data_IF_731111742962
#
_entry.id   IF_731111742962
#
_cell.length_a   1.000
_cell.length_b   1.000
_cell.length_c   1.000
_cell.angle_alpha   90.00
_cell.angle_beta   90.00
_cell.angle_gamma   90.00
#
_symmetry.space_group_name_H-M   'P 1'
#
loop_
_entity.id
_entity.type
_entity.pdbx_description
1 polymer ?
#
# COMPACT_ATOMS: atom_id res chain seq x y z
N UNK A 1 -15.85 -4.96 -14.46
CA UNK A 1 -14.96 -3.69 -14.09
C UNK A 1 -14.89 -2.83 -14.75
N UNK A 2 -15.04 -1.18 -14.74
CA UNK A 2 -15.40 0.04 -15.58
C UNK A 2 -14.16 0.93 -15.23
N UNK A 3 -13.71 1.58 -15.89
CA UNK A 3 -12.80 2.34 -15.51
C UNK A 3 -13.18 3.82 -16.81
N UNK A 4 -12.86 4.63 -15.92
CA UNK A 4 -12.72 6.62 -16.33
C UNK A 4 -11.77 6.96 -16.35
N UNK A 5 -10.76 7.90 -17.73
CA UNK A 5 -9.68 8.18 -16.93
C UNK A 5 -10.04 10.04 -18.12
N UNK A 6 -9.47 11.11 -17.39
CA UNK A 6 -9.57 12.28 -17.88
C UNK A 6 -8.21 12.93 -17.50
N UNK A 7 -6.73 13.39 -18.08
CA UNK A 7 -6.02 14.19 -17.78
C UNK A 7 -5.28 13.45 -16.77
N UNK A 8 -5.02 14.15 -15.18
CA UNK A 8 -4.27 13.26 -14.57
C UNK A 8 -5.63 12.22 -13.61
N UNK A 9 -6.82 12.11 -13.43
CA UNK A 9 -7.78 11.50 -12.91
C UNK A 9 -7.89 10.17 -13.72
N UNK A 10 -7.67 9.08 -13.03
CA UNK A 10 -8.72 7.84 -13.07
C UNK A 10 -9.49 7.25 -12.24
N UNK A 11 -10.79 7.05 -12.62
CA UNK A 11 -11.93 6.02 -11.43
C UNK A 11 -11.85 4.99 -12.15
N UNK A 12 -11.44 3.96 -11.11
CA UNK A 12 -11.77 2.55 -11.61
C UNK A 12 -12.63 1.79 -10.20
N UNK A 13 -13.79 1.28 -10.76
CA UNK A 13 -15.19 1.04 -10.28
C UNK A 13 -15.07 -0.67 -10.21
N UNK A 14 -15.50 -1.41 -9.04
CA UNK A 14 -15.52 -2.34 -8.88
C UNK A 14 -13.74 -3.21 -8.86
N UNK A 15 -12.99 -2.50 -8.93
CA UNK A 15 -11.95 -3.82 -8.55
C UNK A 15 -11.48 -4.50 -7.81
N UNK A 16 -11.47 -5.35 -8.66
CA UNK A 16 -11.05 -7.16 -7.92
C UNK A 16 -9.53 -7.14 -7.07
N UNK A 17 -9.90 -6.89 -5.95
CA UNK A 17 -8.20 -7.30 -5.08
C UNK A 17 -7.99 -9.08 -5.35
N UNK A 18 -7.37 -9.35 -4.67
CA UNK A 18 -6.56 -10.51 -4.33
C UNK A 18 -8.07 -11.83 -3.99
N UNK A 19 -8.08 -12.50 -4.56
CA UNK A 19 -9.11 -13.80 -4.21
C UNK A 19 -8.84 -14.70 -3.05
N UNK A 20 -7.53 -15.17 -3.04
CA UNK A 20 -6.86 -15.61 -2.48
C UNK A 20 -5.99 -15.18 -1.12
N UNK A 21 -5.34 -15.51 -0.24
CA UNK A 21 -4.35 -15.54 0.71
C UNK A 21 -2.93 -15.87 0.20
N UNK A 22 -1.97 -15.01 -0.21
CA UNK A 22 -0.90 -14.90 -0.46
C UNK A 22 -0.03 -14.13 0.59
N UNK A 23 0.95 -15.24 0.94
CA UNK A 23 2.02 -14.78 2.31
C UNK A 23 3.22 -13.74 1.32
N UNK A 24 2.69 -12.60 1.07
CA UNK A 24 2.99 -11.41 0.85
C UNK A 24 4.05 -10.64 1.87
N UNK A 25 4.98 -10.26 1.93
CA UNK A 25 5.53 -9.26 3.03
C UNK A 25 5.07 -7.53 2.45
N UNK A 26 4.04 -7.58 1.45
CA UNK A 26 3.63 -6.12 1.56
C UNK A 26 2.06 -6.71 1.78
N UNK A 27 1.59 -5.30 1.86
CA UNK A 27 -0.11 -4.98 2.23
C UNK A 27 -0.67 -5.68 0.81
N UNK A 28 -1.19 -6.96 0.64
CA UNK A 28 -1.99 -7.46 -0.09
C UNK A 28 -3.76 -6.61 -0.21
N UNK A 29 -4.20 -6.00 -1.25
CA UNK A 29 -5.62 -5.24 -1.41
C UNK A 29 -6.42 -6.73 -1.65
N UNK A 30 -7.19 -7.00 -0.84
CA UNK A 30 -8.50 -7.99 -1.43
C UNK A 30 -9.86 -7.24 -0.92
N UNK A 31 -10.73 -8.50 -1.51
CA UNK A 31 -12.14 -8.03 -1.63
C UNK A 31 -12.89 -7.06 -3.05
N UNK A 32 -13.72 -6.63 -2.89
CA UNK A 32 -14.32 -5.22 -3.94
C UNK A 32 -14.03 -3.69 -3.20
N UNK A 33 -13.68 -3.06 -4.28
CA UNK A 33 -13.36 -2.04 -3.85
C UNK A 33 -13.36 -0.73 -5.03
N UNK A 34 -13.78 0.64 -4.96
CA UNK A 34 -13.54 1.56 -5.76
C UNK A 34 -12.31 2.36 -6.06
N UNK A 35 -11.55 2.68 -6.80
CA UNK A 35 -10.02 3.05 -6.81
C UNK A 35 -10.35 4.35 -7.21
N UNK A 36 -9.40 5.85 -6.81
CA UNK A 36 -9.61 6.73 -7.37
C UNK A 36 -8.17 7.09 -7.87
N UNK A 37 -7.41 7.87 -8.45
CA UNK A 37 -6.01 7.67 -8.81
C UNK A 37 -5.94 9.24 -8.98
N UNK A 38 -5.17 10.15 -8.50
CA UNK A 38 -4.74 11.61 -9.34
C UNK A 38 -3.26 11.69 -9.82
N UNK A 39 -2.63 12.55 -10.02
CA UNK A 39 -1.18 12.71 -10.24
C UNK A 39 -0.20 12.47 -8.66
N UNK A 40 -1.11 13.00 -7.63
CA UNK A 40 -0.82 13.37 -6.28
C UNK A 40 -1.34 12.27 -5.33
N UNK A 41 -1.82 11.56 -5.42
CA UNK A 41 -2.58 10.50 -4.32
C UNK A 41 -3.48 9.26 -4.66
N UNK A 42 -3.56 8.68 -4.34
CA UNK A 42 -4.11 7.33 -4.42
C UNK A 42 -5.42 6.69 -3.39
N UNK A 43 -6.88 6.98 -3.61
CA UNK A 43 -7.80 6.54 -2.58
C UNK A 43 -8.39 5.60 -2.83
N UNK A 44 -8.58 4.65 -2.02
CA UNK A 44 -9.83 3.44 -2.20
C UNK A 44 -10.85 3.92 -1.50
N UNK A 45 -12.17 2.97 -1.53
CA UNK A 45 -13.45 3.33 -1.11
C UNK A 45 -13.86 2.04 -1.41
N UNK A 46 -14.46 1.64 -0.04
CA UNK A 46 -15.11 0.74 0.03
C UNK A 46 -16.82 0.71 -0.89
N UNK A 47 -17.70 -0.62 -0.97
CA UNK A 47 -18.45 0.01 -1.38
C UNK A 47 -19.80 0.70 -1.12
N UNK A 48 -19.64 1.32 -0.04
CA UNK A 48 -20.48 1.92 0.30
C UNK A 48 -19.86 3.99 0.41
N UNK A 49 -19.05 3.82 -0.69
CA UNK A 49 -18.32 4.70 -1.26
C UNK A 49 -17.42 6.05 0.09
N UNK A 50 -17.24 5.05 1.16
CA UNK A 50 -16.13 5.19 1.93
C UNK A 50 -14.84 4.90 1.84
N UNK A 51 -14.29 6.04 2.20
CA UNK A 51 -12.60 6.12 2.04
C UNK A 51 -11.84 4.77 2.79
N UNK A 52 -11.42 3.98 2.78
CA UNK A 52 -10.60 3.15 3.09
C UNK A 52 -8.86 2.95 2.88
N UNK A 53 -8.41 3.81 2.10
CA UNK A 53 -7.19 3.65 2.15
C UNK A 53 -6.50 4.69 1.71
N UNK A 54 -5.23 5.66 1.58
CA UNK A 54 -4.84 6.35 0.93
C UNK A 54 -3.34 6.25 0.92
N UNK A 55 -2.83 6.65 -0.52
CA UNK A 55 -1.21 6.61 -0.68
C UNK A 55 -0.90 7.98 -1.22
N UNK A 56 -0.66 8.16 -0.71
CA UNK A 56 0.62 9.72 -2.13
C UNK A 56 1.73 8.94 -3.05
N UNK A 57 1.54 9.65 -3.83
CA UNK A 57 2.13 9.77 -5.13
C UNK A 57 3.33 10.98 -5.46
N UNK A 58 3.42 11.71 -4.43
CA UNK A 58 3.98 13.06 -4.69
C UNK A 58 5.02 12.61 -3.93
N UNK A 59 6.29 13.90 -3.86
CA UNK A 59 7.42 14.15 -3.42
C UNK A 59 7.18 14.83 -1.78
N UNK A 60 6.36 15.07 -1.66
CA UNK A 60 5.87 15.34 -0.03
C UNK A 60 4.88 14.29 0.67
N UNK A 61 4.77 12.93 -0.40
CA UNK A 61 4.57 12.08 0.68
C UNK A 61 5.62 11.45 1.29
N UNK A 62 5.70 10.87 2.72
CA UNK A 62 7.18 10.31 3.06
C UNK A 62 7.78 9.23 2.56
N UNK A 63 7.09 8.25 2.11
CA UNK A 63 7.51 6.82 1.00
C UNK A 63 6.12 6.37 0.38
N UNK A 64 6.53 6.22 -0.51
CA UNK A 64 5.50 5.62 -1.73
C UNK A 64 4.83 4.04 -1.66
N UNK A 65 5.68 3.43 -0.78
CA UNK A 65 4.86 2.53 0.33
C UNK A 65 4.40 2.27 1.05
N UNK A 66 4.11 3.62 1.52
CA UNK A 66 3.54 4.01 3.32
C UNK A 66 1.79 4.23 2.63
N UNK A 67 0.76 3.97 3.71
CA UNK A 67 -0.46 4.16 3.97
C UNK A 67 -1.24 4.49 4.60
N UNK A 68 -2.08 5.27 4.81
CA UNK A 68 -3.02 5.78 5.53
C UNK A 68 -4.42 4.94 5.46
N UNK A 69 -4.68 4.21 6.25
CA UNK A 69 -5.91 3.69 6.44
C UNK A 69 -7.45 4.25 7.64
N UNK A 70 -7.86 4.29 7.08
CA UNK A 70 -9.87 4.47 7.83
C UNK A 70 -10.17 3.21 8.60
N UNK A 71 -10.14 3.42 10.03
CA UNK A 71 -11.01 2.07 10.27
C UNK A 71 -12.45 2.15 10.37
N UNK A 72 -13.17 1.18 10.30
CA UNK A 72 -14.30 1.45 10.74
C UNK A 72 -15.19 2.13 11.92
N UNK A 73 -14.39 2.39 13.22
CA UNK A 73 -14.29 3.73 13.83
C UNK A 73 -14.31 5.35 13.00
N UNK A 74 -13.91 5.28 11.74
CA UNK A 74 -13.16 6.53 11.31
C UNK A 74 -12.15 7.09 12.06
N UNK A 75 -11.43 6.27 12.85
CA UNK A 75 -10.20 6.53 13.07
C UNK A 75 -8.85 6.29 11.74
N UNK A 76 -7.94 6.90 11.75
CA UNK A 76 -6.51 6.83 11.15
C UNK A 76 -5.52 6.41 11.46
N UNK A 77 -5.18 5.24 11.00
CA UNK A 77 -4.31 4.32 11.33
C UNK A 77 -3.05 4.40 9.87
N UNK A 78 -1.59 4.89 10.67
CA UNK A 78 -0.49 5.25 9.94
C UNK A 78 0.55 4.13 9.33
N UNK A 79 0.07 3.46 8.19
CA UNK A 79 0.96 2.49 8.06
C UNK A 79 2.43 2.81 7.44
N UNK A 80 3.52 3.00 8.03
CA UNK A 80 5.07 3.61 7.67
C UNK A 80 5.72 1.67 7.13
N UNK A 81 6.34 2.07 6.49
CA UNK A 81 7.10 0.97 6.22
C UNK A 81 8.50 0.95 7.25
N UNK A 82 8.68 1.88 8.19
CA UNK A 82 10.14 1.73 8.78
C UNK A 82 11.38 1.85 8.70
N UNK A 83 12.49 1.36 8.98
CA UNK A 83 13.48 1.36 8.86
C UNK A 83 13.95 0.22 7.73
N UNK A 84 12.51 -0.34 6.92
CA UNK A 84 13.42 -1.28 5.37
C UNK A 84 14.27 -0.58 4.86
N UNK A 85 14.53 0.19 4.97
CA UNK A 85 15.33 1.58 4.37
C UNK A 85 16.68 1.31 4.71
N UNK A 86 16.76 1.15 5.77
CA UNK A 86 18.29 1.03 6.37
C UNK A 86 19.14 -0.17 5.96
N UNK A 87 18.13 -1.38 6.06
CA UNK A 87 18.71 -2.75 5.02
C UNK A 87 18.70 -2.66 3.63
N UNK A 88 17.70 -2.06 2.96
CA UNK A 88 18.12 -1.94 1.74
C UNK A 88 19.53 -1.18 1.56
N UNK A 89 19.83 0.45 2.26
CA UNK A 89 21.23 0.82 2.09
C UNK A 89 22.31 0.84 2.64
N UNK A 90 21.93 -0.84 3.30
CA UNK A 90 23.53 -1.38 3.55
C UNK A 90 23.30 -2.62 2.74
N UNK A 91 22.28 -3.70 2.15
CA UNK A 91 22.72 -4.81 1.86
C UNK A 91 22.25 -4.43 0.06
N UNK A 92 21.35 -3.50 -0.19
CA UNK A 92 20.75 -3.17 -1.66
C UNK A 92 19.37 -4.39 -1.39
N UNK A 93 18.91 -4.87 -0.46
CA UNK A 93 17.51 -5.83 -0.37
C UNK A 93 16.81 -5.18 0.68
N UNK A 94 15.54 -5.28 0.77
CA UNK A 94 14.41 -4.84 1.61
C UNK A 94 14.18 -6.35 2.58
N UNK A 95 15.21 -7.08 2.50
CA UNK A 95 15.25 -8.15 4.03
C UNK A 95 16.32 -8.49 3.87
N UNK A 96 16.46 -8.69 5.59
CA UNK A 96 18.04 -9.17 6.45
C UNK A 96 17.67 -10.45 5.75
N UNK A 97 19.43 -10.51 5.24
CA UNK A 97 19.78 -12.26 4.51
C UNK A 97 19.75 -13.18 5.94
N UNK A 98 18.97 -13.73 6.10
CA UNK A 98 19.37 -14.80 6.70
C UNK A 98 20.31 -15.83 6.33
N UNK A 99 21.56 -15.27 6.72
CA UNK A 99 22.74 -16.28 5.53
C UNK A 99 22.83 -17.67 6.58
N UNK A 100 23.16 -18.78 5.90
CA UNK A 100 23.28 -19.62 6.60
C UNK A 100 24.91 -20.35 7.59
N UNK A 101 25.16 -19.51 8.63
CA UNK A 101 26.02 -19.30 9.36
C UNK A 101 25.58 -19.73 10.74
N UNK A 102 26.19 -20.99 11.19
CA UNK A 102 25.99 -21.71 12.43
C UNK A 102 25.63 -20.80 13.84
N UNK A 103 25.77 -19.61 13.92
CA UNK A 103 25.43 -18.71 14.75
C UNK A 103 24.96 -17.37 14.48
N UNK A 104 23.62 -16.84 14.70
CA UNK A 104 23.53 -15.44 14.45
C UNK A 104 24.12 -14.28 15.49
N UNK A 105 24.90 -13.21 14.91
CA UNK A 105 25.33 -12.42 15.77
C UNK A 105 24.38 -11.43 16.25
N UNK A 106 23.41 -11.82 16.07
CA UNK A 106 22.24 -11.06 16.76
C UNK A 106 21.59 -11.83 18.39
#
# INVERSE_FOLDING_TARGET
MTAYAFDDLSIVLNREGAREFLKLSVPMRHGRYHEIRTSKHLVQFNLNAEIKYIQGRHRDWPHPSEWLKRTMGNDWVYYSVGSYNDIFDIAGEYYFPCLSYDENPF
#
